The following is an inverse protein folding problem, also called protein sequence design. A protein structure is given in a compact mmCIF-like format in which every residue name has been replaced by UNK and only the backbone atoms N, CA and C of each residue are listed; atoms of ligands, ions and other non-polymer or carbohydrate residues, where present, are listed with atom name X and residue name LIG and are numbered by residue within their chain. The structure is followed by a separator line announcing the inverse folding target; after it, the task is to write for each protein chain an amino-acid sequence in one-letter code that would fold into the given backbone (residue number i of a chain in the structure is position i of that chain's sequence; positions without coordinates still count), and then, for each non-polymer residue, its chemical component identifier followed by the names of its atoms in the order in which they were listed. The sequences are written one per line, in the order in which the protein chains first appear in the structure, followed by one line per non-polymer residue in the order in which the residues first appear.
data_IF_601943678059
#
_entry.id   IF_601943678059
#
_cell.length_a   1.000
_cell.length_b   1.000
_cell.length_c   1.000
_cell.angle_alpha   90.00
_cell.angle_beta   90.00
_cell.angle_gamma   90.00
#
_symmetry.space_group_name_H-M   'P 1'
#
loop_
_entity.id
_entity.type
_entity.pdbx_description
1 polymer ?
#
# COMPACT_ATOMS: atom_id res chain seq x y z
N UNK A 1 -54.44 -10.27 26.56
CA UNK A 1 -53.90 -10.37 25.43
C UNK A 1 -54.65 -11.74 25.75
N UNK A 2 -54.72 -11.88 24.06
CA UNK A 2 -54.63 -13.09 23.52
C UNK A 2 -53.58 -13.82 23.00
N UNK A 3 -53.91 -15.13 23.14
CA UNK A 3 -52.64 -16.47 22.72
C UNK A 3 -52.30 -16.12 21.64
N UNK A 4 -52.89 -15.78 20.73
CA UNK A 4 -52.47 -15.19 18.90
C UNK A 4 -51.55 -13.96 18.97
N UNK A 5 -52.04 -13.10 20.07
CA UNK A 5 -51.26 -11.95 19.98
C UNK A 5 -49.93 -11.88 20.43
N UNK A 6 -49.97 -12.91 21.32
CA UNK A 6 -48.37 -13.31 21.91
C UNK A 6 -47.47 -14.05 20.89
N UNK A 7 -48.38 -15.00 20.78
CA UNK A 7 -47.14 -15.87 19.36
C UNK A 7 -46.96 -14.61 18.02
N UNK A 8 -47.79 -13.80 17.56
CA UNK A 8 -47.30 -12.66 16.57
C UNK A 8 -45.81 -11.94 16.73
N UNK A 9 -46.52 -11.36 18.56
CA UNK A 9 -45.71 -10.73 18.67
C UNK A 9 -44.04 -11.14 19.16
N UNK A 10 -44.00 -12.85 19.58
CA UNK A 10 -42.83 -13.38 19.66
C UNK A 10 -42.39 -13.77 18.06
N UNK A 11 -42.78 -14.05 17.29
CA UNK A 11 -42.60 -14.06 15.93
C UNK A 11 -41.67 -12.96 15.36
N UNK A 12 -42.22 -11.50 15.33
CA UNK A 12 -41.56 -10.59 14.88
C UNK A 12 -40.38 -10.14 15.81
N UNK A 13 -40.59 -10.48 17.42
CA UNK A 13 -39.34 -10.23 17.83
C UNK A 13 -38.15 -11.18 17.83
N UNK A 14 -38.47 -12.62 17.18
CA UNK A 14 -37.31 -13.38 16.78
C UNK A 14 -36.88 -12.93 15.44
N UNK A 15 -37.46 -12.54 14.32
CA UNK A 15 -37.01 -12.06 13.22
C UNK A 15 -36.66 -11.04 13.21
N UNK A 16 -36.78 -9.79 13.86
CA UNK A 16 -35.87 -8.55 14.17
C UNK A 16 -34.26 -8.50 14.91
N UNK A 17 -34.64 -10.03 15.73
CA UNK A 17 -33.28 -10.26 16.55
C UNK A 17 -32.36 -10.64 15.18
N UNK A 18 -32.75 -11.81 14.82
CA UNK A 18 -31.86 -12.49 13.80
C UNK A 18 -31.18 -11.17 12.83
N UNK A 19 -32.10 -10.08 12.67
CA UNK A 19 -31.91 -9.47 11.06
C UNK A 19 -30.84 -8.49 11.64
N UNK A 20 -31.00 -8.29 12.78
CA UNK A 20 -30.02 -7.41 13.69
C UNK A 20 -28.70 -7.93 14.05
N UNK A 21 -28.26 -9.46 14.25
CA UNK A 21 -27.29 -10.35 14.96
C UNK A 21 -26.29 -10.34 13.33
N UNK A 22 -27.13 -10.28 12.12
CA UNK A 22 -26.72 -10.93 10.77
C UNK A 22 -25.87 -9.48 10.19
N UNK A 23 -26.59 -8.10 10.86
CA UNK A 23 -26.40 -7.05 10.45
C UNK A 23 -24.63 -6.63 11.06
N UNK A 24 -25.00 -6.75 12.52
CA UNK A 24 -23.43 -6.53 13.32
C UNK A 24 -22.91 -7.91 12.66
N UNK A 25 -22.93 -8.91 12.35
CA UNK A 25 -21.30 -9.62 12.19
C UNK A 25 -21.10 -9.28 10.45
N UNK A 26 -21.72 -8.85 9.74
CA UNK A 26 -21.18 -8.40 8.56
C UNK A 26 -20.87 -6.62 8.68
N UNK A 27 -21.15 -6.09 9.06
CA UNK A 27 -20.23 -4.90 9.62
C UNK A 27 -18.78 -4.95 10.29
N UNK A 28 -19.05 -5.85 11.17
CA UNK A 28 -17.44 -5.96 11.93
C UNK A 28 -16.73 -6.73 11.08
N UNK A 29 -16.75 -7.92 9.99
CA UNK A 29 -16.39 -8.19 9.23
C UNK A 29 -16.36 -7.27 8.13
N UNK A 30 -16.90 -6.26 7.65
CA UNK A 30 -16.26 -5.81 6.63
C UNK A 30 -15.36 -4.33 7.72
N UNK A 31 -15.14 -4.32 8.87
CA UNK A 31 -14.51 -3.23 9.66
C UNK A 31 -13.31 -3.77 9.83
N UNK A 32 -12.97 -5.43 9.92
CA UNK A 32 -11.95 -6.04 9.95
C UNK A 32 -11.11 -5.85 8.56
N UNK A 33 -11.63 -6.19 7.48
CA UNK A 33 -11.28 -6.21 6.22
C UNK A 33 -10.93 -4.53 6.11
N UNK A 34 -11.54 -3.36 6.05
CA UNK A 34 -11.10 -2.42 5.93
C UNK A 34 -9.59 -1.73 7.10
N UNK A 35 -9.55 -2.39 7.79
CA UNK A 35 -8.55 -2.01 8.86
C UNK A 35 -7.17 -2.87 8.35
N UNK A 36 -7.43 -4.35 7.82
CA UNK A 36 -6.06 -4.87 7.19
C UNK A 36 -5.99 -4.23 6.26
N UNK A 37 -6.29 -3.72 5.20
CA UNK A 37 -6.23 -2.85 4.34
C UNK A 37 -5.71 -1.77 4.21
N UNK A 38 -5.81 -0.88 5.17
CA UNK A 38 -5.59 -0.03 5.77
C UNK A 38 -3.86 -0.14 6.35
N UNK A 39 -3.78 -1.11 6.92
CA UNK A 39 -2.34 -1.21 7.42
C UNK A 39 -1.29 -2.04 6.52
N UNK A 40 -2.30 -2.27 5.53
CA UNK A 40 -1.19 -2.55 4.34
C UNK A 40 -0.73 -1.59 3.00
N UNK A 41 -1.96 -0.46 3.39
CA UNK A 41 -1.41 0.61 2.75
C UNK A 41 -0.14 1.40 3.42
N UNK A 42 -0.37 1.50 4.53
CA UNK A 42 0.64 1.80 5.75
C UNK A 42 2.21 1.40 5.50
N UNK A 43 1.95 -0.51 5.52
CA UNK A 43 3.31 -0.76 4.94
C UNK A 43 3.79 -0.38 3.71
N UNK A 44 3.22 -0.35 2.47
CA UNK A 44 3.56 0.24 1.02
C UNK A 44 4.01 1.97 1.36
N UNK A 45 3.26 2.72 1.77
CA UNK A 45 3.76 4.02 1.76
C UNK A 45 5.46 4.12 2.54
N UNK A 46 5.21 3.46 3.96
CA UNK A 46 7.07 3.25 4.67
C UNK A 46 7.68 2.77 3.70
N UNK A 47 7.67 2.13 3.03
CA UNK A 47 8.35 1.29 1.85
C UNK A 47 8.82 2.24 1.01
N UNK A 48 7.70 3.13 -0.04
CA UNK A 48 8.01 4.10 -0.46
C UNK A 48 9.18 5.02 0.00
N UNK A 49 8.68 5.48 1.55
CA UNK A 49 9.63 6.89 2.36
C UNK A 49 10.92 6.03 2.37
N UNK A 50 11.12 5.13 2.89
CA UNK A 50 12.04 4.56 3.34
C UNK A 50 12.96 4.46 1.67
N UNK A 51 12.82 4.32 0.74
CA UNK A 51 13.46 4.25 -0.24
C UNK A 51 13.84 5.39 -0.88
N UNK A 52 12.88 6.81 -1.03
CA UNK A 52 13.10 7.83 -1.39
C UNK A 52 14.04 8.37 -0.08
N UNK A 53 14.45 8.27 1.10
CA UNK A 53 15.48 8.36 2.00
C UNK A 53 16.71 8.20 1.73
N UNK A 54 16.39 6.67 1.07
CA UNK A 54 18.15 6.49 0.67
C UNK A 54 18.41 6.70 -0.49
N UNK A 55 17.45 6.67 -1.80
CA UNK A 55 17.78 7.56 -2.55
C UNK A 55 18.09 8.76 -2.73
N UNK A 56 17.78 9.64 -2.08
CA UNK A 56 18.44 10.97 -1.33
C UNK A 56 19.49 11.55 -1.53
N UNK A 57 19.94 10.31 -0.84
CA UNK A 57 21.57 10.15 -0.46
C UNK A 57 22.59 9.90 -1.89
N UNK A 58 22.00 9.04 -2.60
CA UNK A 58 22.80 8.26 -3.67
C UNK A 58 23.35 9.83 -4.32
N UNK A 59 24.76 9.52 -5.02
CA UNK A 59 25.57 10.24 -5.80
C UNK A 59 24.68 10.42 -7.21
N UNK A 60 24.54 11.44 -7.94
CA UNK A 60 23.70 11.96 -8.89
C UNK A 60 25.20 12.38 -9.98
N UNK A 61 25.16 11.93 -11.23
CA UNK A 61 26.17 12.73 -12.28
C UNK A 61 24.95 13.78 -12.56
N UNK A 62 26.08 14.84 -12.07
CA UNK A 62 25.66 16.41 -12.54
C UNK A 62 25.16 17.14 -14.04
N UNK A 63 25.98 16.32 -15.00
CA UNK A 63 25.73 16.68 -16.87
C UNK A 63 24.86 15.79 -16.96
N UNK A 64 24.26 14.84 -16.68
CA UNK A 64 23.24 13.95 -17.53
C UNK A 64 22.22 13.74 -16.41
N UNK A 65 21.93 14.38 -15.11
CA UNK A 65 20.74 14.02 -14.24
C UNK A 65 20.44 12.86 -14.23
N UNK A 66 21.48 12.16 -13.80
CA UNK A 66 21.27 10.27 -13.73
C UNK A 66 21.40 9.71 -12.62
N UNK A 67 21.09 8.91 -11.89
CA UNK A 67 21.73 8.16 -11.09
C UNK A 67 23.21 7.58 -11.26
N UNK A 68 24.15 7.78 -10.21
CA UNK A 68 25.65 6.88 -10.66
C UNK A 68 25.57 6.03 -10.12
N UNK A 69 25.90 5.05 -10.53
CA UNK A 69 25.94 3.51 -10.26
C UNK A 69 24.94 2.42 -10.11
N UNK A 70 25.15 1.27 -9.63
CA UNK A 70 23.69 0.42 -9.74
C UNK A 70 23.04 0.74 -8.42
N UNK A 71 22.33 1.93 -8.50
CA UNK A 71 20.96 2.38 -7.79
C UNK A 71 20.27 1.09 -7.38
N UNK A 72 20.02 0.15 -7.82
CA UNK A 72 18.80 -0.83 -7.60
C UNK A 72 19.60 -2.14 -6.45
N UNK A 73 20.63 -2.10 -7.11
CA UNK A 73 21.18 -3.48 -6.21
C UNK A 73 21.50 -2.59 -4.56
N UNK A 74 21.78 -1.41 -4.95
CA UNK A 74 21.50 -0.20 -3.69
C UNK A 74 20.76 -0.56 -2.80
N UNK A 75 19.26 -0.26 -3.15
CA UNK A 75 17.93 -0.38 -2.88
C UNK A 75 17.83 -1.85 -2.36
N UNK A 76 17.97 -2.54 -2.66
CA UNK A 76 17.91 -4.40 -2.65
C UNK A 76 18.33 -4.12 -1.44
N UNK A 77 19.89 -4.31 -1.20
CA UNK A 77 20.52 -4.67 -0.43
C UNK A 77 20.20 -3.73 0.86
N UNK A 78 19.87 -2.26 1.01
CA UNK A 78 19.41 -1.67 2.08
C UNK A 78 17.71 -1.46 2.59
N UNK A 79 17.12 -1.92 1.90
CA UNK A 79 15.14 -1.76 1.74
C UNK A 79 15.35 -3.09 2.81
N UNK A 80 14.62 -3.47 3.79
CA UNK A 80 14.21 -4.51 4.60
C UNK A 80 12.81 -4.98 4.10
N UNK A 81 12.69 -5.98 2.95
CA UNK A 81 11.29 -6.11 2.44
C UNK A 81 11.19 -7.44 3.31
N UNK A 82 10.05 -7.57 4.18
CA UNK A 82 9.83 -8.90 4.49
C UNK A 82 8.27 -9.29 3.83
N UNK A 83 7.85 -10.45 3.86
CA UNK A 83 6.99 -11.51 3.29
C UNK A 83 5.97 -10.88 4.50
N UNK A 84 4.44 -10.38 3.37
CA UNK A 84 4.28 -11.13 2.48
C UNK A 84 4.40 -9.64 1.23
N UNK A 85 5.19 -9.19 1.58
CA UNK A 85 5.64 -7.99 0.35
C UNK A 85 6.75 -8.27 -0.18
N UNK A 86 6.61 -7.92 -1.58
CA UNK A 86 7.80 -8.33 -2.45
C UNK A 86 7.94 -6.90 -3.47
N UNK A 87 9.25 -6.72 -3.85
CA UNK A 87 9.88 -5.63 -3.92
C UNK A 87 10.36 -5.75 -5.25
N UNK A 88 10.00 -5.23 -6.85
CA UNK A 88 10.58 -4.96 -7.76
C UNK A 88 11.52 -4.11 -8.23
N UNK A 89 12.12 -3.76 -8.82
CA UNK A 89 13.06 -2.29 -9.66
C UNK A 89 13.16 -2.71 -11.28
N UNK A 90 12.88 -1.25 -11.68
CA UNK A 90 12.62 -2.08 -13.03
C UNK A 90 13.05 -0.69 -13.39
N UNK A 91 13.90 -0.19 -14.65
CA UNK A 91 14.67 0.89 -14.48
C UNK A 91 13.57 1.61 -16.24
N UNK A 92 13.68 2.93 -15.55
CA UNK A 92 13.11 3.66 -16.53
C UNK A 92 12.92 3.67 -18.14
N UNK A 93 11.99 3.94 -19.08
CA UNK A 93 12.43 3.88 -20.53
C UNK A 93 13.75 5.01 -20.80
N UNK A 94 13.62 5.91 -20.07
CA UNK A 94 14.64 7.07 -20.42
C UNK A 94 16.10 7.00 -19.67
N UNK A 95 16.28 5.91 -18.90
CA UNK A 95 17.52 5.49 -18.21
C UNK A 95 17.83 6.28 -16.98
N UNK A 96 16.66 7.66 -16.51
CA UNK A 96 16.80 8.81 -16.06
C UNK A 96 16.31 8.62 -14.57
N UNK A 97 15.69 7.45 -14.46
CA UNK A 97 14.77 6.95 -12.96
C UNK A 97 14.95 5.39 -13.05
N UNK A 98 14.24 5.16 -11.88
CA UNK A 98 13.69 3.86 -11.31
C UNK A 98 12.51 3.48 -10.90
N UNK A 99 11.66 2.83 -11.39
CA UNK A 99 10.50 2.32 -10.78
C UNK A 99 10.51 1.44 -9.77
N UNK A 100 9.77 1.54 -8.72
CA UNK A 100 9.76 0.94 -7.27
C UNK A 100 8.44 0.54 -7.53
N UNK A 101 8.43 -0.64 -7.95
CA UNK A 101 7.27 -2.17 -7.50
C UNK A 101 6.84 -2.25 -6.23
N UNK A 102 6.19 -1.82 -5.46
CA UNK A 102 5.74 -2.41 -4.53
C UNK A 102 4.72 -3.54 -4.70
N UNK A 103 4.91 -4.97 -4.28
CA UNK A 103 3.41 -5.98 -4.32
C UNK A 103 3.16 -6.91 -3.31
N UNK A 104 1.96 -6.20 -2.90
CA UNK A 104 1.52 -7.25 -1.90
C UNK A 104 1.03 -8.12 -1.96
N UNK A 105 1.31 -9.66 -2.39
CA UNK A 105 0.10 -10.67 -2.41
C UNK A 105 -0.39 -11.59 -1.11
N UNK A 106 -1.86 -11.60 -0.74
CA UNK A 106 -2.45 -11.65 -0.06
C UNK A 106 -2.94 -12.76 -0.23
N UNK A 107 -3.67 -13.74 0.55
CA UNK A 107 -4.81 -14.50 -0.02
C UNK A 107 -5.90 -14.22 -0.78
N UNK A 108 -6.51 -12.70 0.00
CA UNK A 108 -7.70 -12.40 -0.57
C UNK A 108 -7.36 -11.24 -1.33
N UNK A 109 -6.27 -10.54 -1.13
CA UNK A 109 -5.79 -8.97 -2.08
C UNK A 109 -4.78 -9.25 -2.96
N UNK A 110 -4.52 -8.67 -3.99
CA UNK A 110 -3.05 -8.22 -4.16
C UNK A 110 -2.89 -6.45 -4.31
N UNK A 111 -2.38 -6.07 -4.33
CA UNK A 111 -2.16 -4.45 -3.98
C UNK A 111 -0.60 -4.06 -4.30
N UNK A 112 -0.90 -3.52 -5.43
CA UNK A 112 0.55 -3.42 -6.11
C UNK A 112 0.74 -1.78 -6.26
N UNK A 113 1.70 -0.97 -5.61
CA UNK A 113 2.41 0.34 -5.31
C UNK A 113 3.37 0.57 -6.70
N UNK A 114 3.45 1.42 -7.58
CA UNK A 114 4.50 1.92 -8.84
C UNK A 114 4.66 3.42 -8.37
N UNK A 115 6.06 3.44 -7.98
CA UNK A 115 6.66 4.76 -7.98
C UNK A 115 7.69 5.09 -8.86
N UNK A 116 7.72 6.15 -9.13
CA UNK A 116 8.84 6.57 -10.13
C UNK A 116 10.20 7.67 -9.40
N UNK A 117 11.15 7.26 -9.13
CA UNK A 117 12.22 8.04 -8.21
C UNK A 117 13.05 8.36 -9.77
N UNK A 118 13.14 9.46 -9.59
CA UNK A 118 14.11 10.39 -10.69
C UNK A 118 15.03 11.37 -10.22
N UNK A 119 16.27 11.77 -10.18
CA UNK A 119 17.24 12.32 -9.51
C UNK A 119 16.62 13.85 -9.50
N UNK A 120 16.01 14.34 -10.64
CA UNK A 120 15.16 15.47 -10.50
C UNK A 120 14.31 15.50 -9.41
N UNK A 121 13.11 14.51 -9.49
CA UNK A 121 11.88 14.70 -8.85
C UNK A 121 12.43 14.58 -7.48
N UNK A 122 13.78 14.07 -6.93
CA UNK A 122 14.34 14.05 -5.88
C UNK A 122 15.39 15.52 -5.38
N UNK A 123 15.18 16.56 -6.32
CA UNK A 123 15.64 17.61 -6.05
C UNK A 123 17.16 17.52 -6.37
N UNK A 124 17.53 16.59 -6.59
CA UNK A 124 19.00 16.15 -6.23
C UNK A 124 19.91 16.58 -7.64
N UNK A 125 19.29 16.98 -8.49
CA UNK A 125 19.90 17.96 -9.88
C UNK A 125 19.69 19.51 -9.71
N UNK A 126 20.84 19.88 -9.77
CA UNK A 126 21.03 21.54 -9.73
C UNK A 126 19.84 22.07 -11.10
N UNK A 127 19.07 22.78 -10.64
CA UNK A 127 18.20 23.15 -11.94
C UNK A 127 19.54 24.54 -12.66
N UNK A 128 19.76 24.28 -13.91
CA UNK A 128 19.95 25.01 -14.70
C UNK A 128 19.36 26.38 -14.44
N UNK A 129 20.24 27.31 -13.50
CA UNK A 129 19.54 29.02 -13.98
C UNK A 129 18.94 28.96 -14.73
N UNK A 130 17.99 29.14 -15.61
CA UNK A 130 17.78 30.24 -16.71
C UNK A 130 17.32 31.40 -16.64
#
# INVERSE_FOLDING_TARGET
MTLPEVIVSAVIMGISSQVSLDGWASTTARAARSEQRQQHLQQLDQQVLSAERLLSRVSVDPDHCRFSGDVASHLQSRLPVKAPLQLRLEPSSNEQGIWLVLQLIDETSALERRVLFTPAGLGLCKQANA
#
